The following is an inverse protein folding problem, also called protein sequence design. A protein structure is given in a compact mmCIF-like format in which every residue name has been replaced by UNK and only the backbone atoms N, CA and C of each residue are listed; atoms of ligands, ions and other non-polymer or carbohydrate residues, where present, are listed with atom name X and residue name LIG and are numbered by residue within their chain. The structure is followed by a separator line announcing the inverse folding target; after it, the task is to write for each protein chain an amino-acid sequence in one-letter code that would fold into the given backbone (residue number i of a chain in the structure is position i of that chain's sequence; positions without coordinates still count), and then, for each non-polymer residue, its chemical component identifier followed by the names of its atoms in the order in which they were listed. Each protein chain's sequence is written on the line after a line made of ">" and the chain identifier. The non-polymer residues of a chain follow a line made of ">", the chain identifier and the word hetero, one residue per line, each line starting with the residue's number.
data_IF_536986349882
#
_entry.id   IF_536986349882
#
_cell.length_a   1.000
_cell.length_b   1.000
_cell.length_c   1.000
_cell.angle_alpha   90.00
_cell.angle_beta   90.00
_cell.angle_gamma   90.00
#
_symmetry.space_group_name_H-M   'P 1'
#
loop_
_entity.id
_entity.type
_entity.pdbx_description
1 polymer ?
#
# COMPACT_ATOMS: atom_id res chain seq x y z
N UNK A 1 7.54 -7.55 -20.67
CA UNK A 1 7.83 -7.03 -19.26
C UNK A 1 8.65 -7.30 -18.12
N UNK A 2 8.96 -8.81 -18.27
CA UNK A 2 10.00 -9.06 -17.39
C UNK A 2 11.40 -8.35 -17.33
N UNK A 3 11.98 -8.18 -19.02
CA UNK A 3 13.19 -7.92 -19.28
C UNK A 3 13.56 -6.44 -18.68
N UNK A 4 12.16 -5.47 -18.12
CA UNK A 4 12.24 -4.15 -17.65
C UNK A 4 12.03 -3.99 -16.16
N UNK A 5 12.16 -4.82 -15.41
CA UNK A 5 12.07 -4.91 -14.37
C UNK A 5 13.28 -4.02 -13.53
N UNK A 6 12.75 -2.75 -12.64
CA UNK A 6 13.72 -2.37 -11.80
C UNK A 6 14.29 -3.34 -10.50
N UNK A 7 13.54 -4.02 -10.07
CA UNK A 7 14.19 -5.19 -9.49
C UNK A 7 13.27 -6.19 -9.47
N UNK A 8 13.94 -7.27 -9.33
CA UNK A 8 13.56 -8.70 -9.87
C UNK A 8 13.94 -9.93 -8.74
N UNK A 9 13.20 -10.42 -8.71
CA UNK A 9 13.58 -11.92 -7.30
C UNK A 9 13.12 -12.73 -8.07
N UNK A 10 14.00 -13.89 -8.01
CA UNK A 10 13.70 -15.27 -8.82
C UNK A 10 14.07 -15.71 -7.67
N UNK A 11 13.00 -16.77 -7.58
CA UNK A 11 13.44 -17.68 -6.69
C UNK A 11 13.96 -17.89 -4.92
N UNK A 12 13.78 -16.45 -4.66
CA UNK A 12 14.40 -15.88 -3.59
C UNK A 12 14.18 -17.10 -2.36
N UNK A 13 14.82 -17.17 -1.13
CA UNK A 13 15.03 -18.15 -0.04
C UNK A 13 15.89 -17.20 0.87
N UNK A 14 15.23 -17.25 1.90
CA UNK A 14 16.22 -16.98 3.43
C UNK A 14 15.54 -17.84 4.49
N UNK A 15 16.73 -18.35 4.70
CA UNK A 15 16.49 -18.90 6.27
C UNK A 15 17.91 -18.65 7.27
N UNK A 16 17.01 -18.83 7.88
CA UNK A 16 17.88 -18.41 9.72
C UNK A 16 18.25 -19.77 10.02
N UNK A 17 19.42 -19.83 10.64
CA UNK A 17 20.07 -21.13 11.46
C UNK A 17 19.80 -22.21 11.06
N UNK A 18 19.47 -22.43 9.49
CA UNK A 18 18.82 -23.62 8.73
C UNK A 18 17.46 -23.93 9.46
N UNK A 19 16.57 -23.17 10.71
CA UNK A 19 15.76 -23.56 10.93
C UNK A 19 13.95 -22.98 10.50
N UNK A 20 14.35 -21.29 10.61
CA UNK A 20 13.29 -20.80 10.22
C UNK A 20 13.52 -20.00 8.96
N UNK A 21 12.59 -20.31 7.77
CA UNK A 21 12.53 -20.58 6.80
C UNK A 21 11.60 -18.73 6.07
N UNK A 22 12.21 -17.81 6.37
CA UNK A 22 11.48 -16.18 6.08
C UNK A 22 11.28 -16.14 5.00
N UNK A 23 11.95 -16.21 3.82
CA UNK A 23 11.83 -16.31 2.53
C UNK A 23 11.67 -17.50 1.59
N UNK A 24 10.66 -18.42 1.21
CA UNK A 24 10.13 -19.53 -0.08
C UNK A 24 9.88 -19.22 -1.24
N UNK A 25 11.06 -19.37 -2.07
CA UNK A 25 10.48 -19.08 -3.73
C UNK A 25 9.83 -17.90 -3.92
N UNK A 26 10.32 -16.81 -3.94
CA UNK A 26 9.50 -15.45 -4.40
C UNK A 26 10.25 -15.38 -5.70
N UNK A 27 9.04 -15.12 -5.97
CA UNK A 27 8.94 -14.26 -7.78
C UNK A 27 8.47 -13.58 -7.98
N UNK A 28 9.06 -12.30 -7.93
CA UNK A 28 8.21 -11.30 -7.89
C UNK A 28 9.23 -9.92 -8.99
N UNK A 29 8.62 -8.93 -9.53
CA UNK A 29 9.23 -7.71 -10.34
C UNK A 29 8.67 -6.42 -9.91
N UNK A 30 9.37 -5.32 -9.61
CA UNK A 30 9.04 -4.16 -9.65
C UNK A 30 9.53 -3.13 -10.32
N UNK A 31 8.45 -2.82 -11.01
CA UNK A 31 8.72 -1.92 -12.49
C UNK A 31 9.38 -0.61 -11.89
N UNK A 32 10.14 -0.10 -12.81
CA UNK A 32 10.70 1.19 -12.07
C UNK A 32 9.80 2.51 -12.16
N UNK A 33 10.00 3.34 -11.06
CA UNK A 33 8.99 4.81 -10.81
C UNK A 33 7.55 3.72 -10.26
N UNK A 34 7.31 2.36 -9.96
CA UNK A 34 6.21 2.30 -9.47
C UNK A 34 6.36 2.28 -7.89
N UNK A 35 5.44 2.85 -7.05
CA UNK A 35 5.09 2.50 -5.66
C UNK A 35 4.57 1.03 -5.61
N UNK A 36 5.34 0.48 -4.99
CA UNK A 36 5.11 -0.93 -4.79
C UNK A 36 4.54 -1.19 -3.64
N UNK A 37 3.85 -2.02 -3.00
CA UNK A 37 3.05 -2.28 -1.34
C UNK A 37 3.63 -3.32 -0.68
N UNK A 38 4.12 -3.90 0.14
CA UNK A 38 4.22 -5.25 0.52
C UNK A 38 3.61 -5.39 1.75
N UNK A 39 2.54 -6.33 2.08
CA UNK A 39 1.41 -6.48 3.21
C UNK A 39 1.63 -8.00 3.63
N UNK A 40 1.34 -7.90 4.95
CA UNK A 40 0.95 -9.40 5.34
C UNK A 40 1.11 -9.28 6.77
N UNK A 41 1.10 -10.36 7.62
CA UNK A 41 0.47 -10.46 8.97
C UNK A 41 2.41 -10.39 9.68
N UNK A 42 2.45 -10.12 11.43
CA UNK A 42 3.54 -9.83 11.29
C UNK A 42 4.21 -11.66 11.35
N UNK A 43 5.74 -11.23 10.81
CA UNK A 43 6.63 -12.63 10.73
C UNK A 43 6.16 -12.81 9.37
N UNK A 44 5.57 -12.45 8.69
CA UNK A 44 5.24 -12.77 6.92
C UNK A 44 6.39 -13.19 6.14
N UNK A 45 7.85 -12.14 6.76
CA UNK A 45 8.95 -11.78 5.60
C UNK A 45 9.11 -10.80 5.03
N UNK A 46 8.06 -9.67 5.71
CA UNK A 46 8.32 -8.78 5.28
C UNK A 46 9.65 -7.17 5.17
N UNK A 47 9.89 -7.26 6.02
CA UNK A 47 11.25 -6.93 6.62
C UNK A 47 12.41 -7.56 5.90
N UNK A 48 12.28 -8.78 5.85
CA UNK A 48 13.70 -9.93 5.11
C UNK A 48 13.77 -9.32 3.74
N UNK A 49 12.57 -9.37 2.80
CA UNK A 49 12.64 -9.29 1.95
C UNK A 49 13.26 -7.90 1.56
N UNK A 50 12.88 -7.17 1.98
CA UNK A 50 13.20 -5.55 1.38
C UNK A 50 14.42 -5.33 1.84
N UNK A 51 15.33 -6.12 2.82
CA UNK A 51 16.17 -5.93 3.27
C UNK A 51 17.43 -6.67 2.19
N UNK A 52 16.85 -7.51 1.56
CA UNK A 52 17.53 -7.88 0.56
C UNK A 52 17.66 -7.34 -0.94
N UNK A 53 17.06 -6.22 -0.92
CA UNK A 53 17.53 -4.90 -1.94
C UNK A 53 18.39 -4.74 -1.66
N UNK A 54 18.88 -3.96 -0.78
CA UNK A 54 19.89 -3.02 -0.46
C UNK A 54 21.54 -4.25 -0.08
N UNK A 55 20.99 -5.35 0.40
CA UNK A 55 21.87 -6.62 1.05
C UNK A 55 22.13 -6.27 2.21
N UNK A 56 21.02 -5.64 3.32
CA UNK A 56 21.36 -5.79 4.57
C UNK A 56 21.21 -7.65 5.11
N UNK A 57 20.61 -7.95 4.06
CA UNK A 57 20.34 -9.36 4.08
C UNK A 57 20.73 -9.87 2.74
N UNK A 58 21.67 -10.78 2.94
CA UNK A 58 21.42 -12.01 2.15
C UNK A 58 20.72 -12.87 1.37
N UNK A 59 20.70 -13.32 0.71
CA UNK A 59 19.78 -14.58 0.29
C UNK A 59 20.05 -16.41 0.22
N UNK A 60 19.75 -16.63 1.04
CA UNK A 60 20.35 -18.25 1.55
C UNK A 60 19.99 -18.97 -0.21
N UNK A 61 18.95 -18.70 -0.83
CA UNK A 61 19.04 -19.20 -2.52
C UNK A 61 18.61 -18.60 -2.91
N UNK A 62 18.65 -18.18 -4.66
CA UNK A 62 17.50 -17.36 -5.55
C UNK A 62 18.50 -16.04 -5.46
N UNK A 63 18.23 -15.54 -6.45
CA UNK A 63 18.99 -14.24 -6.71
C UNK A 63 18.16 -12.62 -6.49
N UNK A 64 18.60 -11.43 -6.49
CA UNK A 64 18.12 -10.68 -6.91
C UNK A 64 18.85 -9.91 -7.54
N UNK A 65 17.80 -9.52 -8.79
CA UNK A 65 18.61 -8.37 -9.64
C UNK A 65 17.81 -6.89 -9.45
N UNK A 66 18.82 -6.08 -9.78
CA UNK A 66 18.55 -4.52 -10.24
C UNK A 66 19.37 -4.47 -11.27
N UNK A 67 18.45 -3.60 -12.29
CA UNK A 67 18.16 -3.24 -13.74
C UNK A 67 18.99 -4.41 -14.14
N UNK A 68 18.36 -5.55 -13.68
CA UNK A 68 19.19 -6.89 -14.34
C UNK A 68 20.23 -7.82 -14.44
N UNK A 69 21.01 -6.80 -13.06
CA UNK A 69 22.19 -7.30 -12.73
C UNK A 69 22.27 -8.02 -11.39
N UNK A 70 22.75 -8.95 -11.14
CA UNK A 70 22.83 -9.63 -9.78
C UNK A 70 23.50 -9.20 -8.95
N UNK A 71 22.84 -8.71 -7.68
CA UNK A 71 23.71 -8.04 -6.92
C UNK A 71 24.34 -8.79 -5.57
N UNK A 72 24.00 -10.38 -5.40
CA UNK A 72 24.35 -11.13 -4.62
C UNK A 72 25.97 -11.31 -4.72
N UNK A 73 26.61 -11.32 -5.70
CA UNK A 73 28.44 -11.23 -5.89
C UNK A 73 28.82 -9.92 -5.64
N UNK A 74 27.98 -8.94 -5.49
CA UNK A 74 29.09 -7.41 -5.34
C UNK A 74 30.12 -7.63 -4.41
N UNK A 75 31.45 -6.84 -4.70
CA UNK A 75 32.41 -6.61 -3.56
C UNK A 75 32.10 -5.50 -3.00
N UNK A 76 32.92 -5.13 -2.03
CA UNK A 76 32.66 -3.95 -1.35
C UNK A 76 32.52 -2.86 -1.57
N UNK A 77 33.57 -2.45 -2.64
CA UNK A 77 33.44 -1.12 -4.24
C UNK A 77 31.79 -1.13 -4.67
N UNK A 78 31.63 -2.26 -5.26
CA UNK A 78 30.31 -2.18 -6.02
C UNK A 78 29.08 -2.23 -5.05
N UNK A 79 28.88 -3.05 -3.49
CA UNK A 79 28.46 -2.97 -2.59
C UNK A 79 27.81 -1.35 -1.85
N UNK A 80 29.03 -0.85 -1.86
CA UNK A 80 28.66 0.82 -1.09
C UNK A 80 28.31 1.50 -2.79
N UNK A 81 28.78 1.59 -3.77
CA UNK A 81 28.03 1.93 -5.04
C UNK A 81 26.50 1.81 -5.32
N UNK A 82 25.98 0.27 -4.62
CA UNK A 82 25.17 0.21 -4.78
C UNK A 82 23.94 0.61 -3.80
N UNK A 83 24.25 0.53 -2.57
CA UNK A 83 23.66 1.38 -1.61
C UNK A 83 23.32 2.99 -1.70
N UNK A 84 24.38 4.07 -2.53
CA UNK A 84 23.86 4.86 -2.72
C UNK A 84 22.97 5.05 -3.88
N UNK A 85 22.54 4.61 -4.09
CA UNK A 85 21.37 4.17 -5.28
C UNK A 85 20.14 4.00 -4.70
N UNK A 86 20.00 3.59 -3.31
CA UNK A 86 19.29 3.20 -2.76
C UNK A 86 18.85 3.61 -0.87
N UNK A 87 18.07 4.68 -0.98
CA UNK A 87 17.49 5.20 0.10
C UNK A 87 16.63 4.26 1.04
N UNK A 88 16.98 4.62 2.60
CA UNK A 88 16.18 3.61 3.62
C UNK A 88 15.22 4.52 4.27
N UNK A 89 14.38 4.33 4.55
CA UNK A 89 13.44 5.19 5.49
C UNK A 89 13.24 4.21 7.03
N UNK A 90 13.08 4.52 8.14
CA UNK A 90 12.95 3.29 9.02
C UNK A 90 11.72 4.10 9.87
N UNK A 91 10.98 2.73 10.68
CA UNK A 91 10.25 3.20 11.49
C UNK A 91 10.52 3.82 12.95
N UNK A 92 11.87 3.90 13.17
CA UNK A 92 12.52 4.95 13.79
C UNK A 92 13.29 5.64 13.59
N UNK A 93 13.17 6.89 13.57
CA UNK A 93 13.85 7.94 12.51
C UNK A 93 15.28 7.84 12.45
N UNK A 94 16.24 7.18 13.26
CA UNK A 94 17.47 6.99 13.56
C UNK A 94 18.58 8.59 13.45
N UNK A 95 17.70 9.24 13.59
CA UNK A 95 19.02 10.85 13.73
C UNK A 95 19.92 10.94 14.49
N UNK A 96 20.71 11.67 14.20
CA UNK A 96 22.07 11.85 15.59
C UNK A 96 21.41 12.87 16.36
N UNK A 97 20.91 12.65 17.45
CA UNK A 97 20.36 13.39 18.48
C UNK A 97 21.41 15.53 18.90
N UNK A 98 22.74 14.78 18.89
CA UNK A 98 23.66 15.51 18.70
C UNK A 98 23.78 16.48 17.69
N UNK A 99 23.39 16.21 16.48
CA UNK A 99 23.87 17.34 15.30
C UNK A 99 22.15 17.70 14.94
N UNK A 100 22.58 18.39 13.73
CA UNK A 100 21.26 19.92 13.74
C UNK A 100 20.33 18.83 12.57
N UNK A 101 19.11 19.58 12.03
CA UNK A 101 18.50 19.06 10.89
C UNK A 101 19.74 19.24 9.60
N UNK A 102 20.26 20.02 9.68
CA UNK A 102 21.36 19.82 8.30
C UNK A 102 22.20 19.34 8.49
N UNK A 103 23.00 19.43 9.48
CA UNK A 103 23.92 17.62 9.62
C UNK A 103 23.56 16.47 9.42
N UNK A 104 22.13 16.32 10.24
CA UNK A 104 22.08 14.91 9.50
C UNK A 104 21.64 14.82 8.35
N UNK A 105 21.02 15.68 7.56
CA UNK A 105 20.99 15.44 6.41
C UNK A 105 22.23 15.33 5.51
N UNK A 106 23.48 16.32 6.00
CA UNK A 106 24.84 16.74 5.13
C UNK A 106 25.58 15.78 5.72
N UNK A 107 25.44 14.92 6.49
CA UNK A 107 26.37 13.31 7.16
C UNK A 107 26.65 12.66 6.23
N UNK A 108 25.84 12.05 5.36
CA UNK A 108 26.51 10.81 4.11
C UNK A 108 27.00 11.79 2.84
N UNK A 109 26.89 13.08 2.54
CA UNK A 109 27.71 13.46 1.44
C UNK A 109 28.81 13.65 2.40
N UNK A 110 29.10 13.86 3.38
CA UNK A 110 30.11 14.44 4.33
C UNK A 110 31.30 13.15 3.75
N UNK A 111 30.78 12.20 4.68
CA UNK A 111 31.49 10.88 4.66
C UNK A 111 31.88 10.12 3.41
N UNK A 112 31.30 10.18 2.40
CA UNK A 112 31.12 10.01 1.28
C UNK A 112 32.31 10.83 0.43
N UNK A 113 32.80 12.24 1.14
CA UNK A 113 33.84 13.39 0.72
C UNK A 113 33.41 14.61 -0.51
N UNK A 114 32.14 14.24 -0.78
CA UNK A 114 31.48 15.64 -1.78
C UNK A 114 31.77 16.86 -1.11
N UNK A 115 32.54 17.97 -2.28
CA UNK A 115 32.76 19.25 -1.74
C UNK A 115 32.07 19.66 -1.26
N UNK A 116 32.28 20.66 -0.17
CA UNK A 116 31.36 21.57 0.81
C UNK A 116 30.16 21.94 -0.23
N UNK A 117 30.50 23.50 -1.54
CA UNK A 117 29.72 23.73 -2.06
C UNK A 117 28.39 23.06 -2.67
N UNK A 118 29.24 21.46 -3.19
CA UNK A 118 27.91 20.43 -3.53
C UNK A 118 26.91 20.08 -2.50
N UNK A 119 27.64 20.07 -1.26
CA UNK A 119 26.81 19.32 0.03
C UNK A 119 25.75 20.68 0.50
N UNK A 120 26.33 21.47 0.29
CA UNK A 120 25.35 22.92 1.03
C UNK A 120 24.35 22.79 0.08
N UNK A 121 24.29 23.01 -1.29
CA UNK A 121 23.69 23.65 -2.61
C UNK A 121 22.75 21.73 -2.09
N UNK A 122 22.86 20.51 -2.18
CA UNK A 122 21.92 19.53 -1.74
C UNK A 122 21.70 19.34 -0.63
N UNK A 123 21.57 19.69 0.56
CA UNK A 123 20.83 20.00 1.49
C UNK A 123 20.00 21.15 1.72
N UNK A 124 20.47 22.15 1.22
CA UNK A 124 19.56 22.97 1.11
C UNK A 124 18.10 22.93 0.46
N UNK A 125 18.50 22.27 -0.91
CA UNK A 125 17.10 21.12 -2.00
C UNK A 125 16.42 20.61 -1.36
N UNK A 126 17.10 19.70 -0.87
CA UNK A 126 16.33 18.73 -0.29
C UNK A 126 15.52 19.20 1.04
N UNK A 127 16.28 19.96 1.88
CA UNK A 127 15.02 20.51 2.84
C UNK A 127 14.18 21.27 2.50
N UNK A 128 14.12 21.67 1.87
CA UNK A 128 13.27 22.65 0.70
C UNK A 128 12.32 21.60 0.43
N UNK A 129 12.22 20.83 -0.59
CA UNK A 129 11.37 19.94 -0.98
C UNK A 129 11.11 18.96 0.36
N UNK A 130 11.34 18.52 1.60
CA UNK A 130 10.45 18.44 2.78
C UNK A 130 10.29 19.51 3.23
N UNK A 131 10.24 20.62 2.96
CA UNK A 131 9.30 21.57 3.93
C UNK A 131 10.22 21.99 5.31
N UNK A 132 11.19 21.70 5.57
CA UNK A 132 11.96 21.99 6.98
C UNK A 132 13.43 23.51 6.54
N UNK A 133 13.42 23.82 5.55
CA UNK A 133 14.08 24.87 5.27
C UNK A 133 14.30 26.07 6.59
N UNK A 134 13.15 26.41 7.16
CA UNK A 134 13.33 26.92 8.48
C UNK A 134 13.66 26.16 9.36
N UNK A 135 13.90 24.59 9.38
CA UNK A 135 13.92 24.13 10.84
C UNK A 135 15.93 23.79 10.86
N UNK A 136 16.68 24.23 9.89
CA UNK A 136 18.10 23.28 9.51
C UNK A 136 18.72 23.79 10.70
N UNK A 137 18.51 24.59 11.56
CA UNK A 137 19.50 25.16 12.86
C UNK A 137 18.59 23.92 13.94
N UNK A 138 17.95 23.41 14.12
CA UNK A 138 17.13 22.42 15.20
C UNK A 138 17.73 21.07 15.44
N UNK A 139 17.82 20.69 16.55
CA UNK A 139 17.92 19.56 16.63
C UNK A 139 16.78 18.88 16.95
N UNK A 140 17.15 17.47 16.77
CA UNK A 140 16.14 16.36 16.87
C UNK A 140 15.23 16.57 17.92
N UNK A 141 15.47 16.72 18.83
CA UNK A 141 14.50 16.68 20.48
C UNK A 141 14.04 18.58 20.06
N UNK A 142 13.84 18.77 19.31
CA UNK A 142 13.12 20.13 19.02
C UNK A 142 12.02 19.80 17.55
N UNK A 143 11.97 18.80 17.56
CA UNK A 143 10.98 18.59 16.16
C UNK A 143 9.61 17.54 16.92
N UNK A 144 9.03 17.60 15.89
CA UNK A 144 7.39 16.51 15.94
C UNK A 144 8.06 15.37 15.30
N UNK A 145 7.20 14.20 15.42
CA UNK A 145 7.71 12.99 14.66
C UNK A 145 7.62 12.85 13.16
N UNK A 146 6.32 13.93 12.74
CA UNK A 146 6.54 14.12 11.59
C UNK A 146 7.57 14.69 10.73
N UNK A 147 8.48 15.80 11.28
CA UNK A 147 9.59 16.55 11.59
C UNK A 147 10.65 15.38 10.85
N UNK A 148 10.93 15.03 12.24
CA UNK A 148 11.76 13.74 12.55
C UNK A 148 11.84 13.03 11.06
N UNK A 149 10.81 12.29 10.73
CA UNK A 149 10.47 11.40 9.83
C UNK A 149 11.14 12.65 8.09
N UNK A 150 10.62 13.80 8.31
CA UNK A 150 10.91 14.02 6.97
C UNK A 150 12.50 14.57 6.84
N UNK A 151 13.27 15.01 7.99
CA UNK A 151 14.59 14.66 8.07
C UNK A 151 15.02 13.31 7.66
N UNK A 152 14.64 12.05 7.88
CA UNK A 152 15.14 11.12 7.81
C UNK A 152 14.83 10.98 5.86
N UNK A 153 13.71 11.12 5.61
CA UNK A 153 13.35 11.19 3.99
C UNK A 153 14.54 12.15 3.37
N UNK A 154 14.79 13.05 3.75
CA UNK A 154 15.51 14.13 3.39
C UNK A 154 17.29 13.69 2.99
N UNK A 155 17.56 12.80 4.87
CA UNK A 155 18.65 12.50 4.04
C UNK A 155 18.69 11.30 3.76
N UNK A 156 17.82 9.94 3.07
CA UNK A 156 18.00 9.03 2.19
C UNK A 156 17.85 9.73 0.88
N UNK A 157 17.72 10.92 0.29
CA UNK A 157 17.76 11.52 -0.76
C UNK A 157 18.71 12.02 -1.25
N UNK A 158 20.16 12.22 -0.75
CA UNK A 158 21.06 12.96 -0.77
C UNK A 158 22.13 12.50 -1.89
N UNK A 159 21.85 11.75 -2.07
CA UNK A 159 23.06 10.73 -3.43
C UNK A 159 21.92 10.32 -4.40
N UNK A 160 20.95 10.87 -4.81
CA UNK A 160 20.09 10.81 -5.47
C UNK A 160 19.49 9.51 -5.84
N UNK A 161 18.97 8.77 -5.01
CA UNK A 161 19.28 7.36 -5.23
C UNK A 161 17.45 7.29 -6.40
N UNK A 162 18.01 5.85 -6.62
CA UNK A 162 16.67 5.21 -7.69
C UNK A 162 15.58 5.00 -7.21
N UNK A 163 16.04 4.37 -5.89
CA UNK A 163 14.88 2.84 -4.97
C UNK A 163 15.16 3.83 -3.80
N UNK A 164 13.42 4.06 -3.27
CA UNK A 164 13.22 4.42 -2.17
C UNK A 164 12.21 3.20 -1.10
N UNK A 165 13.24 2.39 -0.44
CA UNK A 165 12.70 1.54 0.64
C UNK A 165 12.07 2.10 1.82
N UNK A 166 10.93 1.89 2.25
CA UNK A 166 10.30 2.27 3.12
C UNK A 166 9.67 1.15 4.33
N UNK A 167 10.47 1.23 5.16
CA UNK A 167 10.19 -0.14 6.69
C UNK A 167 9.83 0.77 7.79
N UNK A 168 8.49 0.51 7.14
CA UNK A 168 7.04 0.84 8.28
C UNK A 168 7.03 2.37 8.85
N UNK A 169 7.61 3.34 8.01
CA UNK A 169 8.16 4.52 7.75
C UNK A 169 6.67 5.15 8.70
N UNK A 170 5.89 5.34 8.47
CA UNK A 170 4.68 6.03 9.03
C UNK A 170 3.62 5.37 10.26
N UNK A 171 4.29 4.29 11.16
CA UNK A 171 3.85 3.53 12.23
C UNK A 171 3.40 4.19 13.13
N UNK A 172 4.24 5.13 13.50
CA UNK A 172 4.95 5.64 14.94
C UNK A 172 3.96 7.17 14.82
N UNK A 173 3.50 7.27 13.59
CA UNK A 173 2.89 8.80 13.57
C UNK A 173 1.29 8.80 13.69
N UNK A 174 0.66 9.75 14.00
CA UNK A 174 -0.38 10.20 14.02
C UNK A 174 -1.34 10.07 12.66
N UNK A 175 -2.28 10.17 12.53
CA UNK A 175 -3.16 10.02 11.15
C UNK A 175 -3.03 11.28 10.44
N UNK A 176 -3.09 12.27 10.95
CA UNK A 176 -3.27 13.43 10.03
C UNK A 176 -1.51 13.62 9.66
N UNK A 177 -0.41 13.32 10.18
CA UNK A 177 0.98 13.28 9.95
C UNK A 177 1.25 12.38 9.06
N UNK A 178 0.38 10.83 9.25
CA UNK A 178 0.82 10.28 8.33
C UNK A 178 0.32 10.52 6.98
N UNK A 179 -0.81 10.86 6.86
CA UNK A 179 -1.31 11.62 5.62
C UNK A 179 -0.45 12.68 5.16
N UNK A 180 0.04 13.62 5.61
CA UNK A 180 1.27 14.66 5.08
C UNK A 180 2.40 14.21 4.31
N UNK A 181 3.34 12.60 5.30
CA UNK A 181 3.77 12.22 4.67
C UNK A 181 3.92 11.32 3.65
N UNK A 182 2.62 10.64 3.53
CA UNK A 182 2.11 9.88 2.08
C UNK A 182 1.96 11.12 1.30
N UNK A 183 1.68 12.05 1.40
CA UNK A 183 1.58 12.93 0.28
C UNK A 183 2.81 13.35 -0.44
N UNK A 184 4.18 13.60 0.72
CA UNK A 184 5.25 13.95 0.12
C UNK A 184 5.78 12.71 -0.51
N UNK A 185 5.91 11.36 0.17
CA UNK A 185 6.45 9.84 -1.05
C UNK A 185 6.00 10.35 -2.45
N UNK A 186 4.81 10.43 -2.37
CA UNK A 186 3.94 10.66 -3.89
C UNK A 186 4.50 11.63 -4.43
N UNK A 187 4.57 12.93 -4.10
CA UNK A 187 5.02 13.82 -4.84
C UNK A 187 6.53 13.91 -5.16
N UNK A 188 7.81 12.82 -4.35
CA UNK A 188 9.16 12.90 -4.73
C UNK A 188 8.84 11.26 -5.42
N UNK A 189 8.21 10.71 -5.46
CA UNK A 189 7.88 9.35 -6.15
C UNK A 189 7.79 10.22 -7.74
N UNK A 190 6.44 11.05 -8.08
CA UNK A 190 6.29 11.76 -8.90
C UNK A 190 6.82 12.70 -9.66
N UNK A 191 8.17 13.28 -9.01
CA UNK A 191 8.87 14.34 -9.24
C UNK A 191 10.49 14.10 -9.77
N UNK A 192 10.72 12.95 -8.81
CA UNK A 192 11.98 12.10 -8.92
C UNK A 192 12.37 11.15 -9.69
N UNK A 193 10.84 10.48 -10.35
CA UNK A 193 10.74 9.47 -10.46
C UNK A 193 10.98 8.10 -9.83
N UNK A 194 10.87 8.00 -8.53
CA UNK A 194 11.80 6.88 -7.72
C UNK A 194 10.97 5.67 -7.80
N UNK A 195 11.53 4.49 -7.70
CA UNK A 195 11.05 3.30 -7.12
C UNK A 195 10.82 3.52 -5.97
N UNK A 196 9.29 3.43 -5.30
CA UNK A 196 9.89 3.18 -3.76
C UNK A 196 8.84 1.75 -3.61
N UNK A 197 9.43 1.04 -2.72
CA UNK A 197 8.81 -0.64 -1.85
C UNK A 197 8.50 0.12 -0.40
N UNK A 198 6.91 -0.59 0.14
CA UNK A 198 6.45 0.34 1.13
C UNK A 198 5.95 -0.97 1.98
N UNK A 199 7.06 -0.75 3.14
CA UNK A 199 6.31 -1.80 3.80
C UNK A 199 5.15 -1.15 4.98
N UNK A 200 3.78 -1.28 5.43
CA UNK A 200 3.34 -1.05 6.47
C UNK A 200 1.77 -2.13 6.56
N UNK A 201 1.32 -1.78 7.73
CA UNK A 201 0.13 -2.43 8.75
C UNK A 201 -0.87 -1.97 8.17
N UNK A 202 -1.00 -0.16 8.39
CA UNK A 202 -1.81 0.35 7.35
C UNK A 202 -2.35 0.20 6.30
N UNK A 203 -3.72 -0.22 5.89
CA UNK A 203 -4.03 -0.81 4.64
C UNK A 203 -4.42 0.65 3.63
N UNK A 204 -5.19 1.23 4.29
CA UNK A 204 -5.68 2.45 4.24
C UNK A 204 -4.28 3.13 3.17
N UNK A 205 -3.12 3.29 3.86
CA UNK A 205 -1.88 3.98 3.38
C UNK A 205 -1.79 2.79 1.83
N UNK A 206 -1.40 2.09 1.97
CA UNK A 206 -1.41 0.74 0.97
C UNK A 206 -2.46 1.58 -0.63
N UNK A 207 -3.06 0.87 -0.04
CA UNK A 207 -4.99 1.71 -1.07
C UNK A 207 -4.36 2.86 -1.58
N UNK A 208 -4.42 4.24 -0.60
CA UNK A 208 -4.03 5.36 -1.18
C UNK A 208 -2.54 5.60 -2.43
N UNK A 209 -1.59 5.11 -1.58
CA UNK A 209 -0.35 5.41 -2.59
C UNK A 209 0.42 4.52 -3.37
N UNK A 210 -0.20 2.96 -3.30
CA UNK A 210 0.73 1.85 -3.96
C UNK A 210 -0.20 1.76 -5.37
N UNK A 211 0.91 1.40 -5.97
CA UNK A 211 0.34 0.77 -7.92
C UNK A 211 0.07 -0.45 -7.49
N UNK A 212 0.86 -1.07 -7.04
CA UNK A 212 0.51 -3.17 -6.95
C UNK A 212 1.36 -3.38 -5.70
N UNK A 213 0.68 -4.25 -5.15
CA UNK A 213 0.89 -5.11 -3.75
C UNK A 213 1.12 -6.65 -4.01
N UNK A 214 2.29 -6.67 -2.89
CA UNK A 214 2.02 -7.87 -2.61
C UNK A 214 1.89 -8.91 -1.40
N UNK A 215 1.27 -9.62 -1.46
CA UNK A 215 0.62 -10.55 -0.43
C UNK A 215 1.55 -11.44 0.42
N UNK A 216 2.36 -11.17 1.17
CA UNK A 216 3.16 -12.60 1.74
C UNK A 216 2.66 -13.05 3.25
N UNK A 217 2.60 -14.18 3.46
CA UNK A 217 2.01 -15.29 3.95
C UNK A 217 3.17 -16.19 4.46
N UNK A 218 4.17 -16.50 5.81
CA UNK A 218 5.01 -17.59 6.22
C UNK A 218 5.98 -17.67 5.04
N UNK A 219 6.33 -16.38 4.76
CA UNK A 219 7.63 -16.46 3.66
C UNK A 219 7.66 -16.58 2.14
N UNK A 220 5.98 -16.59 2.30
CA UNK A 220 5.53 -17.26 0.86
C UNK A 220 4.67 -15.90 -0.05
N UNK A 221 4.81 -15.73 -1.16
CA UNK A 221 3.64 -14.88 -1.95
C UNK A 221 2.04 -15.93 -2.04
N UNK A 222 1.20 -15.37 -1.57
CA UNK A 222 0.04 -15.75 -1.55
C UNK A 222 -0.83 -14.80 -2.42
N UNK A 223 -0.72 -13.88 -2.98
CA UNK A 223 -1.37 -12.99 -3.65
C UNK A 223 -0.65 -11.48 -4.21
N UNK A 224 -0.90 -11.34 -5.78
CA UNK A 224 0.08 -9.89 -6.10
C UNK A 224 -0.60 -9.55 -7.10
N UNK A 225 -0.72 -8.27 -7.07
CA UNK A 225 -1.47 -7.31 -8.45
C UNK A 225 -1.74 -5.79 -8.35
N UNK A 226 -2.20 -5.29 -9.23
CA UNK A 226 -2.93 -3.66 -8.58
C UNK A 226 -3.49 -3.70 -7.64
N UNK A 227 -3.68 -2.31 -6.60
CA UNK A 227 -4.29 -2.19 -5.82
C UNK A 227 -5.39 -3.07 -5.70
N UNK A 228 -6.03 -1.77 -7.13
CA UNK A 228 -7.33 -1.55 -7.62
C UNK A 228 -8.21 -3.29 -7.41
N UNK A 229 -7.48 -4.09 -7.85
CA UNK A 229 -7.62 -5.77 -7.98
C UNK A 229 -7.74 -6.35 -6.82
N UNK A 230 -6.48 -6.44 -6.22
CA UNK A 230 -6.34 -7.29 -4.99
C UNK A 230 -7.16 -6.82 -3.56
N UNK A 231 -7.34 -5.30 -3.36
CA UNK A 231 -8.41 -4.57 -2.29
C UNK A 231 -10.02 -4.57 -3.02
N UNK A 232 -10.12 -4.89 -4.22
CA UNK A 232 -12.00 -4.85 -4.69
C UNK A 232 -12.18 -6.70 -4.54
N UNK A 233 -11.22 -7.02 -4.68
CA UNK A 233 -11.62 -8.66 -4.67
C UNK A 233 -10.64 -9.69 -4.23
N UNK A 234 -10.18 -9.26 -3.41
CA UNK A 234 -9.32 -10.43 -2.29
C UNK A 234 -9.21 -11.71 -2.63
N UNK A 235 -8.36 -12.73 -2.79
CA UNK A 235 -8.53 -13.92 -3.26
C UNK A 235 -8.61 -14.56 -2.15
N UNK A 236 -7.26 -15.00 -1.92
CA UNK A 236 -6.53 -15.56 -0.43
C UNK A 236 -7.46 -15.09 0.80
N UNK A 237 -7.24 -16.13 1.36
CA UNK A 237 -7.96 -15.95 3.06
C UNK A 237 -7.15 -14.49 3.93
N UNK A 238 -5.49 -14.95 3.40
CA UNK A 238 -5.09 -13.86 4.24
C UNK A 238 -4.95 -12.26 4.08
N UNK A 239 -5.11 -12.37 2.41
CA UNK A 239 -5.55 -10.78 1.67
C UNK A 239 -7.07 -10.70 2.64
N UNK A 240 -8.39 -11.37 2.52
CA UNK A 240 -9.36 -11.06 3.02
C UNK A 240 -9.34 -10.60 4.19
N UNK A 241 -8.77 -11.33 5.07
CA UNK A 241 -8.37 -10.75 6.93
C UNK A 241 -7.67 -9.68 6.67
N UNK A 242 -6.60 -9.60 6.36
CA UNK A 242 -5.82 -7.71 5.87
C UNK A 242 -6.92 -6.91 5.85
N UNK A 243 -7.70 -7.24 4.64
CA UNK A 243 -8.58 -6.15 4.16
C UNK A 243 -9.70 -5.85 4.71
N UNK A 244 -10.38 -6.52 5.59
CA UNK A 244 -11.58 -7.07 6.42
C UNK A 244 -11.63 -5.19 7.21
N UNK A 245 -10.98 -5.02 7.62
CA UNK A 245 -10.82 -3.40 8.26
C UNK A 245 -11.43 -2.17 7.52
N UNK A 246 -10.51 -2.67 6.17
CA UNK A 246 -11.27 -1.45 5.55
C UNK A 246 -12.73 -1.69 4.56
N UNK A 247 -13.42 -2.52 4.79
CA UNK A 247 -14.81 -3.24 4.12
C UNK A 247 -15.82 -3.40 5.40
N UNK A 248 -16.79 -2.67 5.01
CA UNK A 248 -18.15 -2.34 5.91
C UNK A 248 -18.89 -3.32 5.97
N UNK A 249 -18.87 -3.74 7.11
CA UNK A 249 -20.08 -5.12 7.74
C UNK A 249 -20.94 -4.44 7.47
N UNK A 250 -22.31 -5.77 8.16
CA UNK A 250 -23.59 -5.04 7.64
C UNK A 250 -24.05 -4.14 9.71
N UNK A 251 -24.68 -2.75 9.57
CA UNK A 251 -25.20 -2.34 10.32
C UNK A 251 -25.21 -3.41 11.69
N UNK A 252 -25.23 -3.36 12.62
CA UNK A 252 -25.77 -4.13 13.75
C UNK A 252 -27.25 -4.18 13.96
N UNK A 253 -27.89 -3.11 13.62
CA UNK A 253 -28.83 -2.48 13.80
C UNK A 253 -29.98 -3.25 13.03
N UNK A 254 -29.38 -3.29 11.40
CA UNK A 254 -30.13 -3.91 10.10
C UNK A 254 -29.44 -5.80 10.66
N UNK A 255 -28.50 -6.23 11.24
CA UNK A 255 -28.27 -7.32 11.21
C UNK A 255 -29.01 -7.99 12.29
N UNK A 256 -29.35 -7.52 13.24
CA UNK A 256 -30.75 -7.99 14.27
C UNK A 256 -31.50 -7.95 13.90
N UNK A 257 -32.37 -7.21 12.18
CA UNK A 257 -33.41 -7.01 12.32
C UNK A 257 -33.67 -8.37 10.62
N UNK A 258 -32.94 -8.86 10.29
CA UNK A 258 -32.87 -9.38 9.08
C UNK A 258 -33.79 -10.70 9.67
N UNK A 259 -34.29 -11.34 8.48
CA UNK A 259 -35.30 -12.19 8.74
C UNK A 259 -35.32 -13.46 7.34
N UNK A 260 -35.23 -14.48 7.54
CA UNK A 260 -34.65 -15.13 6.03
C UNK A 260 -35.97 -15.34 5.09
N UNK A 261 -37.00 -14.90 5.66
CA UNK A 261 -38.34 -14.79 5.24
C UNK A 261 -39.26 -13.45 5.38
N UNK A 262 -40.08 -13.00 4.35
CA UNK A 262 -40.60 -11.96 4.64
C UNK A 262 -41.79 -12.11 6.05
N UNK A 263 -41.65 -11.30 7.16
CA UNK A 263 -42.81 -10.90 8.21
C UNK A 263 -43.96 -10.39 7.64
N UNK A 264 -44.15 -9.69 6.66
CA UNK A 264 -45.08 -9.43 5.90
C UNK A 264 -45.17 -9.16 4.74
N UNK A 265 -46.32 -8.11 4.09
CA UNK A 265 -46.33 -7.85 2.64
C UNK A 265 -45.91 -6.75 1.82
N UNK A 266 -45.19 -5.53 3.47
CA UNK A 266 -44.62 -4.44 3.39
C UNK A 266 -43.08 -5.02 3.89
N UNK A 267 -42.59 -6.18 3.74
CA UNK A 267 -41.14 -6.48 4.27
C UNK A 267 -40.23 -6.07 2.73
N UNK A 268 -39.13 -4.88 3.40
CA UNK A 268 -38.39 -5.13 2.01
C UNK A 268 -37.21 -6.06 2.34
N UNK A 269 -36.47 -6.87 0.68
CA UNK A 269 -35.89 -7.49 0.43
C UNK A 269 -34.48 -6.38 0.42
N UNK A 270 -33.19 -7.25 1.19
CA UNK A 270 -31.96 -6.16 1.29
C UNK A 270 -31.13 -7.10 0.56
N UNK A 271 -30.64 -6.24 -0.48
CA UNK A 271 -29.67 -6.59 -1.12
C UNK A 271 -28.05 -5.86 -0.75
N UNK A 272 -26.96 -6.58 -1.09
CA UNK A 272 -25.61 -6.90 -0.76
C UNK A 272 -25.25 -6.74 -2.82
N UNK A 273 -24.66 -5.25 -3.11
CA UNK A 273 -24.25 -4.85 -4.37
C UNK A 273 -22.52 -5.10 -4.03
N UNK A 274 -21.71 -5.84 -4.55
CA UNK A 274 -20.45 -5.36 -4.61
C UNK A 274 -19.72 -5.36 -5.67
N UNK A 275 -18.75 -4.12 -6.12
CA UNK A 275 -18.38 -3.93 -6.82
C UNK A 275 -16.73 -3.99 -6.95
N UNK A 276 -16.15 -4.76 -7.63
CA UNK A 276 -15.07 -5.46 -7.88
C UNK A 276 -14.05 -4.84 -8.61
N UNK A 277 -14.03 -3.98 -9.00
CA UNK A 277 -13.24 -2.64 -10.20
C UNK A 277 -13.54 -3.53 -11.89
N UNK A 278 -13.59 -4.41 -12.16
CA UNK A 278 -14.42 -4.94 -13.38
C UNK A 278 -14.57 -4.21 -14.62
N UNK A 279 -15.61 -2.83 -13.47
CA UNK A 279 -16.17 -1.81 -14.68
C UNK A 279 -15.34 -0.53 -14.33
N UNK A 280 -15.09 0.41 -15.36
CA UNK A 280 -14.02 1.66 -15.42
C UNK A 280 -15.24 2.48 -14.30
N UNK A 281 -16.53 2.62 -15.04
CA UNK A 281 -17.42 3.71 -14.53
C UNK A 281 -18.48 3.32 -13.04
N UNK A 282 -18.85 4.15 -12.56
CA UNK A 282 -19.59 4.19 -11.45
C UNK A 282 -20.72 3.63 -12.14
N UNK A 283 -21.67 3.01 -11.31
CA UNK A 283 -22.88 1.91 -11.58
C UNK A 283 -23.74 3.38 -11.89
N UNK A 284 -24.88 3.14 -13.03
CA UNK A 284 -25.77 4.11 -13.18
C UNK A 284 -26.88 3.56 -12.40
N UNK A 285 -27.11 4.42 -11.45
CA UNK A 285 -27.95 4.13 -10.14
C UNK A 285 -29.28 4.32 -10.28
N UNK A 286 -29.78 5.20 -11.45
CA UNK A 286 -30.86 5.42 -12.10
C UNK A 286 -31.73 4.39 -12.86
N UNK A 287 -30.67 3.65 -13.53
CA UNK A 287 -30.74 2.45 -14.51
C UNK A 287 -31.05 1.25 -13.69
N UNK A 288 -30.04 1.10 -12.08
CA UNK A 288 -29.77 0.06 -11.53
C UNK A 288 -31.08 -0.10 -10.50
N UNK A 289 -31.55 1.05 -10.28
CA UNK A 289 -32.76 1.21 -9.36
C UNK A 289 -34.38 1.16 -10.19
N UNK A 290 -34.30 1.63 -11.52
CA UNK A 290 -35.60 1.03 -12.10
C UNK A 290 -35.31 -0.06 -12.93
N UNK A 291 -34.47 -0.96 -12.80
CA UNK A 291 -34.07 -2.53 -13.21
C UNK A 291 -34.61 -2.98 -12.14
N UNK A 292 -34.34 -2.71 -10.99
CA UNK A 292 -34.90 -3.70 -9.63
C UNK A 292 -36.35 -3.63 -9.34
N UNK A 293 -36.62 -2.30 -9.87
CA UNK A 293 -38.44 -2.09 -9.48
C UNK A 293 -39.31 -1.54 -8.11
N UNK A 294 -40.11 -1.44 -8.25
CA UNK A 294 -40.68 -0.95 -7.12
C UNK A 294 -39.94 0.43 -5.96
N UNK A 295 -40.14 0.40 -5.18
CA UNK A 295 -39.14 1.45 -4.13
C UNK A 295 -37.76 0.82 -3.37
N UNK A 296 -36.61 1.65 -4.18
CA UNK A 296 -35.49 1.10 -3.65
C UNK A 296 -34.82 2.10 -2.50
N UNK A 297 -34.72 1.89 -1.53
CA UNK A 297 -33.61 2.50 -0.52
C UNK A 297 -32.16 2.52 -0.55
N UNK A 298 -31.49 3.06 -0.50
CA UNK A 298 -30.13 2.91 -0.53
C UNK A 298 -29.55 3.01 1.39
N UNK A 299 -28.96 2.21 2.10
CA UNK A 299 -29.14 2.01 3.54
C UNK A 299 -27.69 2.23 4.13
N UNK A 300 -26.61 1.76 2.78
CA UNK A 300 -25.30 2.09 3.69
C UNK A 300 -24.26 1.88 2.02
N UNK A 301 -23.42 2.48 1.82
CA UNK A 301 -22.31 2.23 1.04
C UNK A 301 -21.84 3.09 0.15
N UNK A 302 -21.27 2.61 -0.83
CA UNK A 302 -20.62 4.05 -1.50
C UNK A 302 -19.66 3.33 -2.70
N UNK A 303 -19.97 3.98 -4.06
CA UNK A 303 -18.35 3.20 -4.73
C UNK A 303 -17.52 4.15 -5.17
N UNK A 304 -16.03 3.92 -4.87
CA UNK A 304 -15.11 5.25 -4.89
C UNK A 304 -14.51 4.68 -6.62
N UNK A 305 -13.55 5.64 -6.79
CA UNK A 305 -12.52 4.98 -7.85
C UNK A 305 -11.02 4.85 -7.29
N UNK A 306 -10.47 3.56 -7.52
CA UNK A 306 -9.52 3.65 -7.49
C UNK A 306 -8.59 3.42 -8.63
N UNK A 307 -7.88 3.55 -9.08
CA UNK A 307 -6.50 4.01 -10.15
C UNK A 307 -7.51 3.48 -11.16
N UNK A 308 -9.10 4.30 -11.28
CA UNK A 308 -10.27 4.23 -12.61
C UNK A 308 -10.67 3.15 -12.41
N UNK A 309 -10.75 2.37 -11.80
CA UNK A 309 -11.67 1.55 -11.45
C UNK A 309 -12.85 1.88 -10.19
N UNK A 310 -14.03 1.07 -10.67
CA UNK A 310 -15.59 1.47 -10.02
C UNK A 310 -15.26 -0.06 -8.84
N UNK A 311 -14.99 0.58 -7.30
CA UNK A 311 -14.78 -0.06 -6.07
C UNK A 311 -15.67 0.47 -5.13
N UNK A 312 -16.87 -0.84 -4.61
CA UNK A 312 -17.43 -0.53 -3.40
C UNK A 312 -18.61 -1.70 -3.11
N UNK A 313 -19.35 -1.26 -1.95
CA UNK A 313 -20.62 -1.87 -2.03
C UNK A 313 -21.73 -1.10 -1.51
N UNK A 314 -22.66 -1.61 -2.42
CA UNK A 314 -24.11 -1.05 -2.04
C UNK A 314 -25.00 -1.87 -1.28
N UNK A 315 -25.49 -1.36 0.10
CA UNK A 315 -26.88 -1.90 0.55
C UNK A 315 -28.02 -1.39 0.56
N UNK A 316 -29.08 -2.13 -0.14
CA UNK A 316 -30.25 -1.62 -1.05
C UNK A 316 -31.46 -2.53 -0.19
N UNK A 317 -32.50 -1.78 0.09
CA UNK A 317 -33.86 -2.05 0.51
C UNK A 317 -34.65 -1.87 -0.79
N UNK A 318 -35.58 -3.33 -1.20
CA UNK A 318 -36.40 -3.24 -1.98
C UNK A 318 -37.97 -3.53 -1.69
N UNK A 319 -38.90 -2.33 -1.90
CA UNK A 319 -40.10 -2.89 -1.42
C UNK A 319 -41.08 -2.43 -2.74
N UNK A 320 -42.13 -3.85 -2.44
CA UNK A 320 -43.00 -3.24 -3.77
C UNK A 320 -42.56 -3.60 -5.26
N UNK A 321 -41.69 -4.11 -5.45
CA UNK A 321 -40.94 -5.02 -6.78
C UNK A 321 -42.01 -6.23 -7.30
N UNK A 322 -42.28 -6.03 -8.91
CA UNK A 322 -42.94 -6.84 -9.17
C UNK A 322 -42.29 -7.79 -9.51
N UNK A 323 -40.72 -8.27 -9.03
CA UNK A 323 -39.92 -9.06 -9.14
C UNK A 323 -39.81 -10.00 -8.00
N UNK A 324 -38.85 -11.62 -8.21
CA UNK A 324 -39.15 -12.31 -7.19
C UNK A 324 -37.48 -11.92 -6.80
N UNK A 325 -37.13 -12.57 -5.74
CA UNK A 325 -35.26 -12.17 -4.88
C UNK A 325 -34.62 -12.59 -6.56
N UNK A 326 -34.72 -13.94 -5.89
CA UNK A 326 -33.86 -14.55 -7.48
C UNK A 326 -33.72 -13.42 -8.50
N UNK A 327 -34.64 -13.08 -9.46
CA UNK A 327 -34.89 -12.26 -10.72
C UNK A 327 -34.56 -10.61 -10.26
N UNK A 328 -34.01 -10.36 -9.19
CA UNK A 328 -33.47 -8.72 -8.48
C UNK A 328 -32.11 -9.25 -8.41
N UNK A 329 -31.82 -10.31 -7.71
CA UNK A 329 -29.91 -10.72 -7.93
C UNK A 329 -29.60 -10.71 -9.05
N UNK A 330 -30.21 -11.55 -10.19
CA UNK A 330 -29.89 -11.39 -11.24
C UNK A 330 -29.36 -10.57 -11.99
N UNK A 331 -30.90 -9.55 -11.86
CA UNK A 331 -31.24 -8.30 -12.72
C UNK A 331 -29.69 -6.74 -11.95
N UNK A 332 -29.31 -7.21 -10.98
CA UNK A 332 -28.40 -6.32 -10.07
C UNK A 332 -27.12 -6.77 -10.90
N UNK A 333 -27.03 -8.00 -10.94
CA UNK A 333 -25.82 -8.62 -11.48
C UNK A 333 -25.40 -7.57 -12.73
N UNK A 334 -26.50 -7.31 -13.67
CA UNK A 334 -25.71 -6.33 -14.71
C UNK A 334 -25.17 -5.23 -14.73
N UNK A 335 -24.62 -4.71 -13.25
CA UNK A 335 -24.18 -3.70 -12.80
C UNK A 335 -23.14 -4.10 -11.75
N UNK A 336 -23.48 -5.04 -10.51
CA UNK A 336 -22.27 -5.81 -9.72
C UNK A 336 -22.18 -6.69 -10.23
N UNK A 337 -20.84 -7.26 -9.43
CA UNK A 337 -20.14 -8.09 -10.03
C UNK A 337 -20.58 -9.39 -8.82
N UNK A 338 -20.78 -9.13 -7.91
CA UNK A 338 -21.27 -9.92 -6.58
C UNK A 338 -22.85 -9.44 -6.17
N UNK A 339 -23.80 -10.23 -6.27
CA UNK A 339 -25.29 -9.83 -5.38
C UNK A 339 -25.04 -10.59 -4.42
N UNK A 340 -25.72 -10.52 -3.37
CA UNK A 340 -26.19 -11.68 -2.51
C UNK A 340 -27.43 -10.45 -1.86
N UNK A 341 -28.50 -12.07 -1.55
CA UNK A 341 -29.91 -11.54 -0.98
C UNK A 341 -29.17 -11.80 0.76
N UNK A 342 -29.16 -10.56 1.68
CA UNK A 342 -29.31 -10.72 3.20
C UNK A 342 -30.52 -11.58 3.54
N UNK A 343 -31.68 -11.16 3.31
CA UNK A 343 -33.03 -10.98 4.02
C UNK A 343 -34.01 -10.21 3.57
N UNK A 344 -35.29 -10.63 4.81
CA UNK A 344 -36.22 -9.17 4.57
C UNK A 344 -35.98 -8.18 6.04
N UNK A 345 -36.28 -7.03 5.78
CA UNK A 345 -36.79 -6.36 6.74
C UNK A 345 -38.00 -5.14 7.06
N UNK A 346 -38.72 -4.93 7.77
CA UNK A 346 -39.71 -4.69 7.97
C UNK A 346 -39.43 -3.25 8.31
#
# INVERSE_FOLDING_TARGET
>A
HLNRAHVRFINLGKTYDGRVHALQGIDLAIQRGEVFGIIGRSGAGKSSLIRTINRLEQPSSGRVLIDQVDIGEFDEDRLVALRRRIGMIFQHFNLMSAKTVWQNVELPLKVAGIPKLQREQKVRELLELVGLQDKHKAYPAQLSGGQKQRVGIARSLVHDPEILLCDEATSALDPETTQSILGLLREINQRLGLTIVLITHEMAVIREICDRVVVLEHGRIVEQGPVWQVFGDPQHAVSKTLLAPLQHGLPEELQNRLQATPASADAALVLRLQFTGSATDEPDLAALFGALGGRVRLLQGGVERIQGHALGQLLLAVNGSPHEADTLRSRAGNWAQHVEVLGYVV
#
